data_IF_411994821658
#
_entry.id   IF_411994821658
#
_cell.length_a   1.000
_cell.length_b   1.000
_cell.length_c   1.000
_cell.angle_alpha   90.00
_cell.angle_beta   90.00
_cell.angle_gamma   90.00
#
_symmetry.space_group_name_H-M   'P 1'
#
loop_
_entity.id
_entity.type
_entity.pdbx_description
1 polymer ?
#
# COMPACT_ATOMS: atom_id res chain seq x y z
N UNK A 1 -25.23 6.70 6.48
CA UNK A 1 -24.34 6.73 5.21
C UNK A 1 -23.20 6.72 5.69
N UNK A 2 -22.12 6.67 4.27
CA UNK A 2 -20.86 5.92 5.10
C UNK A 2 -20.05 7.28 3.80
N UNK A 3 -19.08 8.12 3.99
CA UNK A 3 -18.59 9.33 2.89
C UNK A 3 -17.06 9.08 3.14
N UNK A 4 -16.46 8.10 1.91
CA UNK A 4 -14.78 7.95 2.00
C UNK A 4 -14.06 9.01 1.17
N UNK A 5 -13.33 9.84 2.00
CA UNK A 5 -12.55 10.84 1.34
C UNK A 5 -11.19 10.33 1.06
N UNK A 6 -10.64 10.07 0.21
CA UNK A 6 -9.26 9.69 -0.24
C UNK A 6 -8.61 10.42 -0.75
N UNK A 7 -6.84 10.23 -0.31
CA UNK A 7 -6.06 10.62 -0.46
C UNK A 7 -6.12 11.97 0.02
N UNK A 8 -6.50 12.58 0.98
CA UNK A 8 -6.32 14.24 1.06
C UNK A 8 -5.08 14.58 0.99
N UNK A 9 -4.28 13.84 1.65
CA UNK A 9 -2.87 14.65 1.45
C UNK A 9 -2.33 14.95 -0.14
N UNK A 10 -3.30 15.14 -1.36
CA UNK A 10 -3.22 15.34 -2.63
C UNK A 10 -3.94 16.54 -3.02
N UNK A 11 -4.36 17.51 -2.09
CA UNK A 11 -5.06 18.47 -1.73
C UNK A 11 -4.18 19.40 -1.48
N UNK A 12 -5.10 20.90 -1.59
CA UNK A 12 -3.85 21.99 -1.04
C UNK A 12 -4.99 22.14 0.05
N UNK A 13 -4.37 23.21 1.06
CA UNK A 13 -4.42 23.90 1.98
C UNK A 13 -5.90 24.83 2.32
N UNK A 14 -5.91 25.32 1.37
CA UNK A 14 -7.74 25.59 1.12
C UNK A 14 -8.54 25.04 0.92
N UNK A 15 -8.22 23.85 0.13
CA UNK A 15 -9.35 22.35 -0.06
C UNK A 15 -9.53 22.24 1.29
N UNK A 16 -8.42 21.62 2.25
CA UNK A 16 -8.31 21.31 3.69
C UNK A 16 -9.37 22.40 4.56
N UNK A 17 -9.42 23.77 4.52
CA UNK A 17 -9.95 24.42 5.06
C UNK A 17 -11.39 24.73 4.72
N UNK A 18 -12.05 24.74 3.63
CA UNK A 18 -13.25 24.40 3.21
C UNK A 18 -13.93 23.10 3.68
N UNK A 19 -13.14 22.07 3.28
CA UNK A 19 -13.51 20.59 3.88
C UNK A 19 -13.45 20.46 5.46
N UNK A 20 -12.94 21.25 5.94
CA UNK A 20 -13.49 21.56 7.72
C UNK A 20 -14.82 21.95 8.02
N UNK A 21 -14.74 22.86 7.22
CA UNK A 21 -16.13 24.01 7.27
C UNK A 21 -17.47 22.79 6.69
N UNK A 22 -17.16 22.05 5.84
CA UNK A 22 -17.93 21.15 4.90
C UNK A 22 -18.37 19.66 6.25
N UNK A 23 -17.15 19.63 6.91
CA UNK A 23 -17.12 18.24 7.77
C UNK A 23 -17.89 18.90 9.38
N UNK A 24 -17.65 20.28 9.28
CA UNK A 24 -18.93 20.92 10.56
C UNK A 24 -19.91 20.78 10.38
N UNK A 25 -20.66 21.37 9.41
CA UNK A 25 -21.89 21.40 9.36
C UNK A 25 -22.93 20.53 8.53
N UNK A 26 -22.10 19.39 8.09
CA UNK A 26 -22.67 18.36 6.94
C UNK A 26 -23.41 19.05 5.79
N UNK A 27 -22.84 20.19 5.00
CA UNK A 27 -23.41 21.24 4.47
C UNK A 27 -21.87 21.48 3.35
N UNK A 28 -22.83 21.92 2.20
CA UNK A 28 -22.21 22.81 1.22
C UNK A 28 -22.87 24.13 0.25
N UNK A 29 -22.55 25.26 0.57
CA UNK A 29 -22.59 25.98 -0.40
C UNK A 29 -22.16 26.50 -1.51
N UNK A 30 -23.25 26.44 -2.70
CA UNK A 30 -22.78 26.32 -4.06
C UNK A 30 -23.12 27.93 -4.29
N UNK A 31 -22.37 28.64 -4.76
CA UNK A 31 -23.36 30.24 -5.40
C UNK A 31 -24.46 30.12 -6.04
N UNK A 32 -24.53 29.15 -7.28
CA UNK A 32 -25.53 28.94 -8.08
C UNK A 32 -26.64 28.21 -7.74
N UNK A 33 -26.52 27.38 -6.47
CA UNK A 33 -27.24 26.07 -6.32
C UNK A 33 -27.73 26.26 -4.79
N UNK A 34 -27.07 27.80 -4.15
CA UNK A 34 -27.75 27.80 -2.67
C UNK A 34 -26.99 26.66 -1.70
N UNK A 35 -27.58 26.82 -0.47
CA UNK A 35 -26.85 25.47 0.53
C UNK A 35 -27.54 23.83 0.26
N UNK A 36 -26.36 23.05 0.28
CA UNK A 36 -26.85 21.82 0.12
C UNK A 36 -26.87 21.03 1.76
N UNK A 37 -27.40 20.53 1.74
CA UNK A 37 -27.41 19.75 3.43
C UNK A 37 -27.87 18.43 3.54
N UNK A 38 -26.38 17.58 3.75
CA UNK A 38 -26.73 16.31 4.33
C UNK A 38 -28.01 15.81 4.82
N UNK A 39 -29.08 15.06 4.67
CA UNK A 39 -30.65 14.69 5.25
C UNK A 39 -30.08 14.21 6.41
N UNK A 40 -28.63 13.17 6.94
CA UNK A 40 -28.31 13.05 7.97
C UNK A 40 -26.65 12.80 8.10
N UNK A 41 -26.09 13.39 9.10
CA UNK A 41 -24.54 13.28 9.55
C UNK A 41 -24.00 12.19 8.80
N UNK A 42 -22.92 11.48 8.05
CA UNK A 42 -22.49 10.24 7.61
C UNK A 42 -21.34 10.06 8.54
N UNK A 43 -20.93 9.02 8.93
CA UNK A 43 -19.43 8.26 9.00
C UNK A 43 -18.69 8.83 8.18
N UNK A 44 -17.55 9.15 8.53
CA UNK A 44 -16.28 10.14 7.29
C UNK A 44 -15.41 9.23 7.86
N UNK A 45 -14.64 8.89 6.74
CA UNK A 45 -13.24 8.41 6.90
C UNK A 45 -12.73 8.98 5.99
N UNK A 46 -11.53 9.39 5.87
CA UNK A 46 -10.16 10.23 5.77
C UNK A 46 -9.37 9.28 5.40
N UNK A 47 -8.68 8.76 4.31
CA UNK A 47 -6.98 8.70 4.22
C UNK A 47 -6.52 9.47 3.46
N UNK A 48 -4.78 8.96 3.58
CA UNK A 48 -3.69 9.68 3.52
C UNK A 48 -2.76 8.92 3.33
N UNK A 49 -1.55 9.03 2.14
CA UNK A 49 -0.53 7.94 1.71
C UNK A 49 0.68 9.36 2.93
N UNK A 50 0.43 10.48 3.55
CA UNK A 50 1.18 10.76 3.69
C UNK A 50 2.31 11.66 2.89
N UNK A 51 1.77 11.80 1.58
CA UNK A 51 2.52 12.92 0.53
C UNK A 51 2.99 13.79 1.08
N UNK A 52 1.99 14.48 1.93
CA UNK A 52 2.19 15.61 2.50
C UNK A 52 1.40 15.33 3.95
N UNK A 53 2.14 16.94 4.68
CA UNK A 53 1.56 16.51 6.26
C UNK A 53 0.18 17.25 6.39
N UNK A 54 -0.77 16.54 6.55
CA UNK A 54 -2.52 17.08 6.70
C UNK A 54 -2.35 18.39 7.61
N UNK A 55 -3.25 19.00 7.87
CA UNK A 55 -3.48 20.39 8.92
C UNK A 55 -4.03 19.59 10.61
N UNK A 56 -3.19 20.52 11.15
CA UNK A 56 -3.74 19.86 12.92
C UNK A 56 -4.98 20.24 13.20
N UNK A 57 -5.24 21.30 12.54
CA UNK A 57 -6.71 21.20 12.70
C UNK A 57 -7.86 20.13 12.09
N UNK A 58 -7.66 19.02 11.24
CA UNK A 58 -8.10 18.26 10.79
C UNK A 58 -7.96 17.46 10.95
N UNK A 59 -6.16 16.61 12.02
CA UNK A 59 -5.82 15.74 12.95
C UNK A 59 -6.84 15.36 14.21
N UNK A 60 -6.68 16.81 14.45
CA UNK A 60 -7.24 17.13 15.97
C UNK A 60 -8.80 16.93 16.20
N UNK A 61 -9.48 16.84 14.94
CA UNK A 61 -11.09 16.60 14.92
C UNK A 61 -11.51 15.11 14.25
N UNK A 62 -10.44 14.08 14.09
CA UNK A 62 -10.16 13.09 13.80
C UNK A 62 -10.31 11.79 14.61
N UNK A 63 -10.24 10.27 15.00
CA UNK A 63 -9.76 9.66 15.39
C UNK A 63 -8.95 9.29 14.39
N UNK A 64 -6.89 9.19 14.82
CA UNK A 64 -6.18 8.79 14.03
C UNK A 64 -5.81 7.76 14.12
N UNK A 65 -5.89 6.67 12.91
CA UNK A 65 -5.13 5.41 13.04
C UNK A 65 -4.49 4.96 12.19
N UNK A 66 -3.03 4.87 12.52
CA UNK A 66 -1.80 4.13 11.34
C UNK A 66 -2.09 3.18 11.23
N UNK A 67 -1.80 2.93 9.54
CA UNK A 67 -1.71 1.54 8.88
C UNK A 67 -0.26 1.29 8.84
N UNK A 68 0.53 0.59 8.82
CA UNK A 68 2.09 -0.45 8.77
C UNK A 68 1.69 -1.31 7.73
N UNK A 69 2.41 -1.69 7.05
CA UNK A 69 2.44 -3.08 6.21
C UNK A 69 2.48 -3.87 7.05
N UNK A 70 1.14 -5.45 6.71
CA UNK A 70 1.03 -5.80 7.61
C UNK A 70 2.32 -7.37 7.77
N UNK A 71 2.33 -7.83 8.95
CA UNK A 71 2.87 -8.72 9.18
C UNK A 71 3.40 -10.24 8.06
N UNK A 72 4.48 -10.79 8.53
CA UNK A 72 4.31 -11.65 7.05
C UNK A 72 3.38 -13.07 7.17
N UNK A 73 2.41 -13.27 8.57
CA UNK A 73 1.28 -14.07 8.94
C UNK A 73 0.35 -13.57 8.18
N UNK A 74 0.15 -11.90 8.40
CA UNK A 74 -1.27 -11.62 8.09
C UNK A 74 -1.33 -11.07 6.20
N UNK A 75 0.14 -10.80 5.85
CA UNK A 75 0.11 -10.69 4.55
C UNK A 75 -0.29 -12.50 3.73
N UNK A 76 0.50 -13.22 4.62
CA UNK A 76 0.40 -14.37 3.75
C UNK A 76 -1.09 -14.63 3.61
N UNK A 77 -1.91 -14.70 4.46
CA UNK A 77 -3.51 -14.43 4.52
C UNK A 77 -4.30 -13.98 3.79
N UNK A 78 -3.69 -12.24 3.23
CA UNK A 78 -4.53 -11.89 1.84
C UNK A 78 -3.64 -12.34 0.78
N UNK A 79 -2.67 -12.42 1.03
CA UNK A 79 -2.28 -13.45 -0.30
C UNK A 79 -3.15 -14.36 -0.68
N UNK A 80 -3.35 -15.40 0.09
CA UNK A 80 -4.02 -16.50 -0.01
C UNK A 80 -5.45 -16.47 -0.22
N UNK A 81 -6.24 -15.10 0.27
CA UNK A 81 -7.00 -14.85 -0.13
C UNK A 81 -7.61 -14.13 -1.67
N UNK A 82 -6.68 -13.55 -2.12
CA UNK A 82 -6.47 -12.75 -3.31
C UNK A 82 -5.73 -13.75 -4.27
N UNK A 83 -5.28 -14.86 -4.21
CA UNK A 83 -4.42 -15.70 -4.97
C UNK A 83 -4.71 -17.19 -4.41
N UNK A 84 -5.52 -17.87 -4.40
CA UNK A 84 -5.77 -18.90 -3.77
C UNK A 84 -5.47 -19.79 -4.44
N UNK A 85 -5.11 -20.08 -5.50
CA UNK A 85 -4.50 -21.00 -6.90
C UNK A 85 -3.02 -21.32 -6.68
N UNK A 86 -2.23 -19.68 -6.15
CA UNK A 86 -1.06 -19.81 -6.06
C UNK A 86 -0.36 -20.63 -5.58
N UNK A 87 0.54 -21.43 -5.78
CA UNK A 87 1.31 -22.87 -5.13
C UNK A 87 1.54 -22.26 -3.44
N UNK A 88 1.45 -23.16 -2.57
CA UNK A 88 1.98 -22.85 -1.22
C UNK A 88 3.31 -22.09 -0.98
N UNK A 89 4.26 -22.88 -1.30
CA UNK A 89 6.08 -23.16 -1.46
C UNK A 89 6.18 -21.22 -1.62
N UNK A 90 5.66 -20.98 -3.53
CA UNK A 90 5.67 -19.75 -3.78
C UNK A 90 5.04 -18.83 -2.93
N UNK A 91 3.95 -18.79 -2.55
CA UNK A 91 3.18 -17.78 -1.45
C UNK A 91 3.95 -17.59 -0.47
N UNK A 92 4.51 -18.57 0.45
CA UNK A 92 5.15 -17.93 1.38
C UNK A 92 7.02 -17.15 1.04
N UNK A 93 7.14 -17.73 0.29
CA UNK A 93 8.56 -17.40 -0.55
C UNK A 93 8.49 -16.22 -0.50
N UNK A 94 7.64 -15.34 -1.91
CA UNK A 94 6.99 -14.03 -2.03
C UNK A 94 7.06 -13.65 -0.81
N UNK A 95 5.62 -13.75 0.22
CA UNK A 95 5.78 -13.03 1.50
C UNK A 95 7.17 -12.96 2.40
N UNK A 96 8.09 -13.81 2.51
CA UNK A 96 9.60 -13.88 2.90
C UNK A 96 10.06 -12.69 2.40
N UNK A 97 10.59 -12.83 1.02
CA UNK A 97 11.03 -11.94 0.88
C UNK A 97 10.75 -10.65 0.54
N UNK A 98 9.16 -10.27 -0.15
CA UNK A 98 8.85 -9.02 0.40
C UNK A 98 9.29 -8.37 1.60
N UNK A 99 8.83 -8.97 2.81
CA UNK A 99 9.47 -8.64 4.04
C UNK A 99 10.84 -8.68 4.37
N UNK A 100 11.44 -8.91 3.68
CA UNK A 100 13.05 -8.82 3.87
C UNK A 100 13.05 -7.42 2.84
N UNK A 101 13.00 -7.59 1.73
CA UNK A 101 12.81 -6.41 0.73
C UNK A 101 12.50 -4.85 1.66
N UNK A 102 11.52 -5.05 2.09
CA UNK A 102 10.87 -3.56 3.31
C UNK A 102 12.10 -3.20 3.83
N UNK A 103 13.35 -3.49 4.59
CA UNK A 103 14.24 -4.02 5.16
C UNK A 103 15.28 -3.08 4.42
N UNK A 104 15.60 -3.30 3.17
CA UNK A 104 16.31 -2.97 2.33
C UNK A 104 15.80 -1.09 2.62
N UNK A 105 17.27 -0.08 2.34
CA UNK A 105 17.05 0.97 2.28
C UNK A 105 16.73 1.41 0.50
N UNK A 106 15.63 1.31 0.62
CA UNK A 106 14.40 1.91 -0.81
C UNK A 106 14.20 3.21 -0.68
N UNK A 107 13.73 3.91 -1.92
CA UNK A 107 13.17 4.83 -2.52
C UNK A 107 11.96 4.88 -1.96
N UNK A 108 10.98 3.67 -2.16
CA UNK A 108 9.67 3.52 -1.75
C UNK A 108 9.78 1.82 -1.63
N UNK A 109 9.59 1.14 -0.55
CA UNK A 109 9.16 0.07 -0.13
C UNK A 109 8.05 -0.32 -0.96
N UNK A 110 7.86 -1.74 -0.98
CA UNK A 110 6.67 -2.20 -2.04
C UNK A 110 5.22 -2.42 -1.04
N UNK A 111 4.39 -2.48 -1.15
CA UNK A 111 2.85 -2.01 -0.28
C UNK A 111 2.57 -3.73 -1.00
N UNK A 112 1.58 -3.68 -0.34
CA UNK A 112 0.57 -5.37 -0.37
C UNK A 112 0.19 -5.44 -1.97
N UNK A 113 -0.07 -4.31 -2.83
CA UNK A 113 -0.56 -4.02 -3.53
C UNK A 113 0.36 -5.01 -5.28
N UNK A 114 1.61 -4.21 -4.92
CA UNK A 114 2.87 -4.36 -5.47
C UNK A 114 3.10 -6.19 -5.61
N UNK A 115 3.44 -7.01 -3.90
CA UNK A 115 3.54 -7.84 -3.39
C UNK A 115 2.03 -9.14 -4.37
N UNK A 116 0.81 -8.54 -4.65
CA UNK A 116 0.19 -9.48 -4.89
C UNK A 116 -0.06 -9.29 -6.52
N UNK A 117 -0.01 -8.14 -7.06
CA UNK A 117 0.84 -7.99 -8.29
C UNK A 117 2.19 -9.11 -8.84
N UNK A 118 3.25 -9.15 -8.14
CA UNK A 118 4.63 -9.89 -8.18
C UNK A 118 3.84 -11.23 -8.01
N UNK A 119 2.95 -12.08 -6.93
CA UNK A 119 2.39 -13.12 -6.96
C UNK A 119 2.05 -13.92 -8.31
N UNK A 120 1.20 -12.93 -8.68
CA UNK A 120 0.29 -12.67 -9.58
C UNK A 120 1.05 -13.12 -11.16
N UNK A 121 2.00 -12.02 -11.90
CA UNK A 121 2.83 -12.33 -12.53
C UNK A 121 3.55 -13.67 -12.04
N UNK A 122 4.21 -13.95 -11.01
CA UNK A 122 5.07 -15.33 -10.58
C UNK A 122 4.09 -16.50 -11.32
N UNK A 123 2.90 -16.88 -10.72
CA UNK A 123 2.07 -17.72 -10.66
C UNK A 123 1.67 -17.65 -12.27
N UNK A 124 1.77 -16.37 -13.13
CA UNK A 124 1.27 -16.78 -14.19
C UNK A 124 2.82 -17.24 -15.95
N UNK A 125 3.77 -16.95 -14.61
CA UNK A 125 4.66 -18.19 -15.11
C UNK A 125 5.56 -19.03 -15.00
N UNK A 126 4.14 -19.98 -14.73
CA UNK A 126 4.19 -21.15 -14.20
C UNK A 126 5.29 -21.78 -12.85
N UNK A 127 5.68 -20.33 -12.39
CA UNK A 127 6.28 -20.55 -11.07
C UNK A 127 5.95 -21.20 -9.74
N UNK A 128 6.65 -22.12 -9.46
CA UNK A 128 6.16 -23.03 -7.73
C UNK A 128 7.26 -22.69 -6.87
N UNK A 129 8.19 -21.84 -7.20
CA UNK A 129 9.54 -20.96 -6.47
C UNK A 129 9.49 -19.88 -6.61
N UNK A 130 10.43 -19.49 -5.83
CA UNK A 130 11.22 -17.96 -6.04
C UNK A 130 12.64 -18.50 -6.37
N UNK A 131 12.92 -18.57 -7.84
CA UNK A 131 14.55 -18.58 -8.26
C UNK A 131 15.27 -17.11 -8.38
N UNK A 132 16.89 -17.42 -8.41
CA UNK A 132 17.01 -16.46 -8.76
C UNK A 132 16.61 -15.20 -10.11
N UNK A 133 17.26 -15.81 -11.23
CA UNK A 133 16.84 -15.24 -12.32
C UNK A 133 15.40 -15.02 -12.76
N UNK A 134 14.29 -15.72 -12.09
CA UNK A 134 13.04 -14.90 -12.26
C UNK A 134 12.93 -13.55 -11.38
N UNK A 135 13.20 -13.85 -10.09
CA UNK A 135 13.28 -12.64 -8.82
C UNK A 135 13.56 -11.57 -9.65
N UNK A 136 15.36 -11.48 -10.25
CA UNK A 136 15.88 -10.74 -11.18
C UNK A 136 14.97 -10.08 -12.54
N UNK A 137 14.32 -10.72 -13.31
CA UNK A 137 13.65 -10.30 -14.49
C UNK A 137 12.34 -9.85 -13.97
N UNK A 138 11.84 -10.16 -12.64
CA UNK A 138 10.72 -9.93 -11.95
C UNK A 138 10.72 -8.47 -11.54
N UNK A 139 11.87 -8.15 -11.31
CA UNK A 139 11.99 -7.28 -10.03
C UNK A 139 10.92 -5.44 -10.08
N UNK A 140 10.92 -4.79 -11.72
CA UNK A 140 10.16 -3.89 -11.68
C UNK A 140 8.29 -4.34 -11.81
N UNK A 141 8.00 -5.41 -11.38
CA UNK A 141 6.46 -5.53 -10.58
C UNK A 141 6.83 -5.28 -9.58
N UNK A 142 7.51 -5.26 -8.45
CA UNK A 142 7.51 -5.39 -7.00
C UNK A 142 8.43 -3.89 -6.69
N UNK A 143 8.93 -3.28 -7.60
CA UNK A 143 9.75 -2.05 -7.21
C UNK A 143 9.65 -1.00 -8.78
N UNK A 144 9.01 0.27 -8.02
CA UNK A 144 8.64 0.98 -9.37
C UNK A 144 9.71 2.24 -9.89
N UNK A 145 10.94 2.54 -8.80
CA UNK A 145 12.08 3.04 -9.12
C UNK A 145 12.79 2.35 -9.34
N UNK A 146 13.33 3.21 -10.47
CA UNK A 146 14.66 2.54 -11.04
C UNK A 146 16.20 2.32 -10.86
N UNK A 147 16.26 3.51 -9.83
CA UNK A 147 17.79 2.83 -8.89
C UNK A 147 17.20 2.33 -7.56
N UNK A 148 16.30 1.60 -7.30
CA UNK A 148 15.84 0.34 -6.15
C UNK A 148 16.09 -0.60 -6.94
N UNK A 149 15.61 -0.46 -8.22
CA UNK A 149 15.93 -1.51 -8.93
C UNK A 149 17.21 -2.13 -9.26
N UNK A 150 17.81 -1.14 -9.91
CA UNK A 150 19.21 -1.01 -9.54
C UNK A 150 20.09 -1.44 -8.21
N UNK A 151 19.56 -1.34 -7.45
CA UNK A 151 20.24 -1.30 -6.22
C UNK A 151 20.21 -2.73 -5.84
N UNK A 152 18.96 -3.17 -6.14
CA UNK A 152 18.70 -5.10 -5.78
C UNK A 152 19.49 -5.80 -6.97
N UNK A 153 19.46 -5.59 -8.27
CA UNK A 153 20.21 -5.96 -9.34
C UNK A 153 21.83 -6.17 -9.18
N UNK A 154 22.29 -5.65 -8.18
CA UNK A 154 23.75 -5.87 -7.53
C UNK A 154 24.05 -7.14 -7.44
N UNK A 155 23.26 -8.20 -7.19
CA UNK A 155 23.59 -9.20 -6.26
C UNK A 155 22.49 -9.53 -5.27
N UNK A 156 21.99 -8.23 -4.26
CA UNK A 156 21.45 -8.02 -2.95
C UNK A 156 20.18 -8.67 -3.52
N UNK A 157 19.20 -8.70 -4.07
CA UNK A 157 18.46 -9.37 -4.72
C UNK A 157 18.59 -11.08 -4.58
N UNK A 158 19.40 -11.62 -5.00
CA UNK A 158 20.08 -12.94 -4.93
C UNK A 158 20.23 -13.39 -3.20
N UNK A 159 21.16 -12.53 -2.66
CA UNK A 159 21.53 -12.51 -1.15
C UNK A 159 20.06 -12.79 -0.45
N UNK A 160 19.56 -12.14 -0.25
CA UNK A 160 18.32 -12.24 -0.07
C UNK A 160 17.40 -13.19 -0.29
N UNK A 161 17.17 -13.51 -1.36
CA UNK A 161 16.68 -15.15 -1.48
C UNK A 161 17.55 -16.02 -0.65
N UNK A 162 18.67 -16.05 -0.97
CA UNK A 162 19.69 -16.93 -0.45
C UNK A 162 19.72 -17.00 1.32
N UNK A 163 19.09 -15.61 2.08
CA UNK A 163 18.81 -15.26 3.45
C UNK A 163 17.47 -15.81 3.85
N UNK A 164 16.43 -15.57 2.71
CA UNK A 164 14.59 -15.95 3.16
C UNK A 164 14.85 -17.84 3.42
N UNK A 165 15.57 -17.82 2.16
CA UNK A 165 15.73 -19.90 2.65
C UNK A 165 16.45 -20.35 3.45
N UNK A 166 17.36 -19.95 3.74
CA UNK A 166 18.22 -20.28 5.02
C UNK A 166 17.65 -20.19 6.21
N UNK A 167 16.23 -19.02 6.63
CA UNK A 167 15.64 -18.81 7.62
C UNK A 167 14.49 -19.82 7.56
N UNK A 168 13.84 -20.09 6.56
CA UNK A 168 12.83 -20.84 6.13
C UNK A 168 12.90 -22.53 6.46
N UNK A 169 14.25 -23.06 6.31
CA UNK A 169 14.50 -24.66 6.96
C UNK A 169 14.98 -24.39 8.83
#
# INVERSE_FOLDING_TARGET
PVLLIDELDRTDEAFEAFLLEVLSDFQVTIPELGTIRAPEPPLVILTSNRTREIHDALKRRCLYHWVDYPDAARELQILRSRLPHAPEALSRQVVSFVQAIRKEDLFKAPGVAETLDWATALVELDAVALDPTLVIDTLGVLLKYQDDIQAMQGGRAKALLDEVRSSAG
#
